data_IF_454112726420
#
_entry.id   IF_454112726420
#
_cell.length_a   1.000
_cell.length_b   1.000
_cell.length_c   1.000
_cell.angle_alpha   90.00
_cell.angle_beta   90.00
_cell.angle_gamma   90.00
#
_symmetry.space_group_name_H-M   'P 1'
#
loop_
_entity.id
_entity.type
_entity.pdbx_description
1 polymer ?
#
# COMPACT_ATOMS: atom_id res chain seq x y z
N UNK A 1 12.95 -49.81 -61.15
CA UNK A 1 12.54 -48.58 -60.98
C UNK A 1 12.62 -48.42 -59.30
N UNK A 2 13.24 -48.31 -58.18
CA UNK A 2 13.02 -48.56 -56.92
C UNK A 2 13.17 -47.33 -56.53
N UNK A 3 11.74 -46.79 -56.15
CA UNK A 3 12.17 -45.44 -55.14
C UNK A 3 12.29 -45.73 -54.00
N UNK A 4 13.17 -44.74 -53.57
CA UNK A 4 13.87 -44.37 -51.63
C UNK A 4 13.08 -43.46 -51.17
N UNK A 5 12.21 -44.21 -50.26
CA UNK A 5 11.15 -43.92 -49.38
C UNK A 5 12.17 -44.02 -47.81
N UNK A 6 13.11 -43.30 -47.58
CA UNK A 6 13.44 -43.43 -46.07
C UNK A 6 14.16 -42.57 -45.56
N UNK A 7 13.70 -40.86 -45.65
CA UNK A 7 14.25 -39.88 -45.23
C UNK A 7 13.27 -38.73 -44.23
N UNK A 8 12.15 -38.98 -43.97
CA UNK A 8 11.38 -38.15 -43.24
C UNK A 8 11.32 -38.37 -42.08
N UNK A 9 11.56 -39.89 -41.18
CA UNK A 9 11.36 -40.31 -39.98
C UNK A 9 12.14 -39.12 -39.11
N UNK A 10 13.09 -39.05 -39.10
CA UNK A 10 14.02 -38.02 -37.88
C UNK A 10 13.58 -36.12 -38.31
N UNK A 11 13.17 -36.19 -38.99
CA UNK A 11 12.64 -34.22 -38.84
C UNK A 11 11.92 -34.08 -38.24
N UNK A 12 10.62 -34.81 -37.57
CA UNK A 12 9.11 -34.29 -37.08
C UNK A 12 9.70 -34.41 -35.41
N UNK A 13 10.95 -35.43 -35.09
CA UNK A 13 11.41 -35.40 -33.30
C UNK A 13 12.13 -33.95 -33.26
N UNK A 14 13.24 -33.69 -33.77
CA UNK A 14 13.40 -32.46 -34.27
C UNK A 14 12.92 -31.09 -33.89
N UNK A 15 11.45 -30.91 -35.16
CA UNK A 15 10.34 -29.94 -34.86
C UNK A 15 9.92 -29.91 -33.76
N UNK A 16 9.40 -31.34 -33.19
CA UNK A 16 8.99 -31.01 -31.64
C UNK A 16 9.77 -30.82 -30.90
N UNK A 17 11.57 -31.04 -30.98
CA UNK A 17 12.18 -30.50 -30.27
C UNK A 17 12.64 -28.70 -29.90
N UNK A 18 12.61 -28.17 -31.02
CA UNK A 18 12.48 -26.59 -30.86
C UNK A 18 11.59 -26.33 -30.87
N UNK A 19 10.40 -26.58 -30.66
CA UNK A 19 8.53 -26.12 -29.93
C UNK A 19 8.96 -26.55 -28.44
N UNK A 20 9.46 -27.45 -28.22
CA UNK A 20 9.53 -27.92 -26.66
C UNK A 20 9.96 -26.74 -26.12
N UNK A 21 11.21 -26.67 -26.38
CA UNK A 21 12.66 -25.52 -25.56
C UNK A 21 12.08 -23.61 -26.28
N UNK A 22 11.43 -23.33 -27.33
CA UNK A 22 10.64 -22.26 -27.17
C UNK A 22 9.56 -22.34 -26.15
N UNK A 23 8.88 -23.17 -26.31
CA UNK A 23 7.61 -23.31 -25.24
C UNK A 23 8.31 -23.12 -23.70
N UNK A 24 9.11 -24.05 -23.30
CA UNK A 24 9.77 -23.55 -21.88
C UNK A 24 10.23 -22.09 -21.63
N UNK A 25 10.88 -21.88 -23.00
CA UNK A 25 11.83 -20.51 -22.62
C UNK A 25 10.23 -19.57 -21.88
N UNK A 26 9.63 -19.79 -23.46
CA UNK A 26 8.21 -18.52 -23.23
C UNK A 26 7.34 -18.89 -21.90
N UNK A 27 7.33 -20.03 -20.92
CA UNK A 27 6.88 -20.10 -19.47
C UNK A 27 8.12 -19.68 -18.51
N UNK A 28 9.40 -19.76 -18.93
CA UNK A 28 10.07 -19.60 -17.99
C UNK A 28 9.88 -17.50 -17.81
N UNK A 29 10.10 -17.33 -19.05
CA UNK A 29 10.16 -15.65 -19.07
C UNK A 29 8.75 -15.22 -18.33
N UNK A 30 7.55 -15.64 -18.68
CA UNK A 30 6.31 -15.84 -18.38
C UNK A 30 6.02 -15.45 -16.57
N UNK A 31 6.95 -17.14 -15.69
CA UNK A 31 7.04 -17.43 -14.81
C UNK A 31 8.01 -15.91 -14.13
N UNK A 32 9.22 -15.82 -14.60
CA UNK A 32 9.98 -14.57 -13.95
C UNK A 32 8.89 -13.13 -14.47
N UNK A 33 8.15 -12.60 -15.33
CA UNK A 33 7.39 -12.06 -14.77
C UNK A 33 5.95 -11.63 -13.99
N UNK A 34 5.51 -12.67 -13.54
CA UNK A 34 4.20 -12.91 -12.96
C UNK A 34 5.05 -12.85 -11.81
N UNK A 35 6.49 -13.00 -11.52
CA UNK A 35 7.24 -13.77 -10.00
C UNK A 35 7.55 -11.80 -9.49
N UNK A 36 8.31 -11.39 -10.86
CA UNK A 36 8.31 -9.64 -10.58
C UNK A 36 6.92 -9.11 -9.97
N UNK A 37 5.96 -9.14 -10.62
CA UNK A 37 4.65 -8.08 -10.28
C UNK A 37 4.06 -9.20 -8.93
N UNK A 38 4.28 -10.17 -8.84
CA UNK A 38 3.93 -10.84 -7.42
C UNK A 38 4.27 -10.31 -6.15
N UNK A 39 5.92 -10.00 -6.14
CA UNK A 39 6.59 -9.29 -5.53
C UNK A 39 5.99 -7.68 -5.02
N UNK A 40 6.27 -7.30 -6.62
CA UNK A 40 5.83 -5.68 -6.40
C UNK A 40 4.41 -5.89 -5.63
N UNK A 41 3.76 -7.05 -5.79
CA UNK A 41 2.33 -6.40 -5.00
C UNK A 41 2.06 -7.06 -3.91
N UNK A 42 2.98 -7.90 -3.34
CA UNK A 42 3.25 -8.37 -2.02
C UNK A 42 3.72 -7.41 -1.28
N UNK A 43 4.94 -6.75 -1.92
CA UNK A 43 5.56 -5.30 -0.90
C UNK A 43 4.79 -4.28 -0.79
N UNK A 44 4.19 -4.08 -1.91
CA UNK A 44 2.86 -3.19 -1.60
C UNK A 44 1.94 -3.17 -0.85
N UNK A 45 0.93 -4.51 -0.63
CA UNK A 45 0.28 -4.76 0.54
C UNK A 45 0.56 -4.67 1.54
N UNK A 46 1.98 -4.88 1.98
CA UNK A 46 2.90 -4.84 3.15
C UNK A 46 2.56 -3.37 3.86
N UNK A 47 2.93 -2.67 2.69
CA UNK A 47 3.15 -1.28 3.01
C UNK A 47 1.65 -0.67 3.38
N UNK A 48 0.57 -0.95 2.39
CA UNK A 48 -0.60 -0.59 2.11
C UNK A 48 -1.41 -0.88 3.64
N UNK A 49 -0.84 -2.32 4.19
CA UNK A 49 -1.17 -2.81 5.71
C UNK A 49 -0.53 -1.93 6.82
N UNK A 50 0.48 -1.55 6.82
CA UNK A 50 1.75 -0.17 7.25
C UNK A 50 0.86 0.27 7.90
N UNK A 51 0.68 0.87 6.43
CA UNK A 51 0.07 2.61 6.23
C UNK A 51 -1.96 2.59 6.95
N UNK A 52 -2.19 1.67 7.01
CA UNK A 52 -3.59 1.53 7.16
C UNK A 52 -3.46 0.96 8.74
N UNK A 53 -2.72 0.06 9.13
CA UNK A 53 -2.75 0.31 10.52
C UNK A 53 -2.18 1.85 10.98
N UNK A 54 -1.06 2.34 10.34
CA UNK A 54 -1.04 3.21 11.02
C UNK A 54 -1.56 4.24 11.12
N UNK A 55 -2.58 4.68 10.13
CA UNK A 55 -4.15 5.68 9.93
C UNK A 55 -4.96 5.32 10.85
N UNK A 56 -5.54 3.96 11.18
CA UNK A 56 -6.46 3.15 12.18
C UNK A 56 -5.87 3.57 13.65
N UNK A 57 -4.58 3.65 14.12
CA UNK A 57 -3.99 4.24 15.24
C UNK A 57 -4.01 5.72 15.36
N UNK A 58 -3.56 6.27 13.92
CA UNK A 58 -3.47 8.34 14.20
C UNK A 58 -4.67 9.27 14.45
N UNK A 59 -5.90 8.28 15.68
CA UNK A 59 -6.68 9.38 15.55
C UNK A 59 -5.95 10.25 17.06
N UNK A 60 -6.85 11.02 17.66
CA UNK A 60 -6.61 11.82 18.66
C UNK A 60 -8.24 11.71 18.84
N UNK A 61 -8.20 11.73 20.56
CA UNK A 61 -9.55 11.69 21.69
C UNK A 61 -9.23 12.38 22.38
N UNK A 62 -10.35 13.49 22.97
CA UNK A 62 -9.78 14.07 23.95
C UNK A 62 -9.29 13.54 25.13
N UNK A 63 -8.63 14.37 25.67
CA UNK A 63 -8.38 14.21 27.41
C UNK A 63 -8.72 14.43 28.62
N UNK A 64 -9.69 14.95 28.96
CA UNK A 64 -10.87 14.90 29.61
C UNK A 64 -11.64 15.80 29.26
N UNK A 65 -11.43 17.45 29.90
CA UNK A 65 -12.57 18.39 29.66
C UNK A 65 -12.29 19.65 28.83
N UNK A 66 -13.30 19.98 28.37
CA UNK A 66 -12.64 21.49 27.45
C UNK A 66 -12.84 22.72 28.16
N UNK A 67 -11.86 23.12 28.64
CA UNK A 67 -11.92 24.46 29.56
C UNK A 67 -12.39 25.48 28.65
N UNK A 68 -13.58 26.76 28.87
CA UNK A 68 -13.35 27.66 28.81
C UNK A 68 -13.18 28.63 29.57
N UNK A 69 -12.04 29.68 29.53
CA UNK A 69 -12.18 30.95 29.91
C UNK A 69 -12.77 31.68 29.86
N UNK A 70 -13.88 32.34 30.77
CA UNK A 70 -14.26 33.58 30.45
C UNK A 70 -13.94 35.10 30.79
N UNK A 71 -13.77 36.32 30.10
CA UNK A 71 -12.94 37.50 30.75
C UNK A 71 -14.66 38.43 30.35
N UNK A 72 -14.16 39.63 31.06
CA UNK A 72 -15.31 40.55 31.18
C UNK A 72 -15.15 41.88 30.16
N UNK A 73 -15.00 41.96 29.43
CA UNK A 73 -14.81 43.07 28.30
C UNK A 73 -16.23 43.98 28.83
N UNK A 74 -15.60 45.07 29.03
CA UNK A 74 -17.00 46.05 29.05
C UNK A 74 -18.46 45.28 29.14
N UNK A 75 -18.83 44.88 30.43
CA UNK A 75 -20.26 44.33 30.77
C UNK A 75 -20.97 43.12 30.13
N UNK A 76 -20.10 42.77 29.16
CA UNK A 76 -20.30 41.53 28.30
C UNK A 76 -19.59 40.66 28.19
N UNK A 77 -20.19 39.30 29.13
CA UNK A 77 -19.27 38.22 29.53
C UNK A 77 -18.87 37.40 27.93
N UNK A 78 -17.50 37.16 28.02
CA UNK A 78 -16.98 36.97 26.44
C UNK A 78 -15.90 35.42 26.91
N UNK A 79 -15.93 34.57 25.96
CA UNK A 79 -14.96 33.09 26.36
C UNK A 79 -13.64 34.18 25.53
N UNK A 80 -12.77 34.56 26.40
CA UNK A 80 -11.59 34.49 25.87
C UNK A 80 -10.37 33.29 25.42
N UNK A 81 -10.00 32.17 25.79
CA UNK A 81 -9.34 30.93 25.78
C UNK A 81 -9.98 30.04 25.76
N UNK A 82 -10.01 28.99 25.37
CA UNK A 82 -10.07 27.71 25.11
C UNK A 82 -9.15 26.70 25.01
N UNK A 83 -8.69 25.96 26.35
CA UNK A 83 -7.75 24.90 26.33
C UNK A 83 -8.65 23.41 26.50
N UNK A 84 -7.81 22.84 25.32
CA UNK A 84 -8.03 21.40 24.53
C UNK A 84 -7.17 20.65 25.47
N UNK A 85 -7.19 19.67 26.13
CA UNK A 85 -6.49 18.79 26.00
C UNK A 85 -6.87 17.69 25.20
N UNK A 86 -5.47 16.99 24.59
CA UNK A 86 -5.49 15.72 23.40
C UNK A 86 -4.68 14.93 23.40
N UNK A 87 -5.33 13.79 23.53
CA UNK A 87 -4.00 12.44 23.41
C UNK A 87 -4.53 11.73 22.36
N UNK A 88 -3.27 11.25 21.80
CA UNK A 88 -3.48 9.60 20.93
C UNK A 88 -4.34 8.48 20.93
N UNK A 89 -4.94 8.10 20.38
CA UNK A 89 -5.35 6.82 20.56
C UNK A 89 -4.24 5.70 20.39
N UNK A 90 -4.76 4.44 21.01
CA UNK A 90 -4.14 3.33 21.29
C UNK A 90 -3.39 2.90 20.41
N UNK A 91 -2.14 3.32 20.20
CA UNK A 91 -0.67 3.49 19.05
C UNK A 91 -0.10 4.07 19.05
N UNK A 92 -0.17 5.71 20.17
CA UNK A 92 0.77 6.24 20.50
C UNK A 92 1.50 6.93 18.70
N UNK A 93 0.57 6.72 17.65
CA UNK A 93 1.34 7.32 16.56
C UNK A 93 1.95 8.67 16.71
N UNK A 94 2.89 9.65 16.21
CA UNK A 94 2.61 11.36 16.45
C UNK A 94 1.77 11.34 15.20
N UNK A 95 1.08 12.68 15.23
CA UNK A 95 0.33 13.29 14.66
C UNK A 95 0.91 14.53 14.84
N UNK A 96 0.79 15.46 13.15
CA UNK A 96 1.06 16.63 13.14
C UNK A 96 0.28 17.64 13.78
N UNK A 97 0.67 18.58 14.79
CA UNK A 97 -0.25 19.70 15.13
C UNK A 97 0.47 21.44 14.33
N UNK A 98 1.16 21.10 13.19
CA UNK A 98 1.40 22.15 12.71
C UNK A 98 0.13 23.00 12.22
N UNK A 99 0.59 24.75 12.12
CA UNK A 99 -0.83 25.35 11.52
C UNK A 99 -1.11 25.25 10.15
N UNK A 100 -0.44 24.14 9.54
CA UNK A 100 -0.72 23.82 8.09
C UNK A 100 -2.16 22.88 7.64
N UNK A 101 -1.61 21.91 9.26
CA UNK A 101 -2.54 20.85 9.18
C UNK A 101 -3.65 20.76 10.20
N UNK A 102 -3.62 21.65 11.12
CA UNK A 102 -5.16 21.56 12.62
C UNK A 102 -5.37 22.91 11.92
N UNK A 103 -7.13 22.63 11.72
CA UNK A 103 -7.85 23.74 11.43
C UNK A 103 -8.81 23.76 12.78
N UNK A 104 -8.61 24.94 13.32
CA UNK A 104 -9.98 24.64 14.35
C UNK A 104 -10.69 26.35 13.65
N UNK A 105 -11.96 25.59 13.87
CA UNK A 105 -13.04 26.37 13.25
C UNK A 105 -14.35 26.94 13.48
#
# INVERSE_FOLDING_TARGET
MGLKRRARRGLTGLETAIILIAFVIVAAAFAFAVLNLGFSSTQKSGEVLKAGLEEATSSIELAGSVIAMGENASGTMKVANITLYVKTAVGKRPVDMSTNTLVIS
#
